data_IF_728679104837
#
_entry.id   IF_728679104837
#
_cell.length_a   1.000
_cell.length_b   1.000
_cell.length_c   1.000
_cell.angle_alpha   90.00
_cell.angle_beta   90.00
_cell.angle_gamma   90.00
#
_symmetry.space_group_name_H-M   'P 1'
#
loop_
_entity.id
_entity.type
_entity.pdbx_description
1 polymer ?
#
# COMPACT_ATOMS: atom_id res chain seq x y z
N UNK A 1 17.61 17.08 5.75
CA UNK A 1 18.18 15.65 5.86
C UNK A 1 17.20 15.16 4.13
N UNK A 2 18.23 14.68 3.39
CA UNK A 2 17.93 13.84 2.05
C UNK A 2 17.82 12.36 1.90
N UNK A 3 17.19 12.00 1.47
CA UNK A 3 16.32 10.26 0.96
C UNK A 3 16.47 10.24 -0.01
N UNK A 4 17.09 9.16 -1.32
CA UNK A 4 16.94 8.88 -2.12
C UNK A 4 16.04 7.86 -2.60
N UNK A 5 15.05 7.68 -2.95
CA UNK A 5 14.40 5.98 -3.31
C UNK A 5 13.98 5.89 -4.68
N UNK A 6 14.09 4.64 -4.98
CA UNK A 6 13.30 4.28 -6.78
C UNK A 6 13.11 2.96 -6.14
N UNK A 7 11.21 3.07 -6.08
CA UNK A 7 10.51 1.58 -5.95
C UNK A 7 10.51 0.66 -6.91
N UNK A 8 10.69 -0.98 -6.63
CA UNK A 8 11.14 -1.59 -7.29
C UNK A 8 9.66 -2.25 -7.88
N UNK A 9 9.65 -2.85 -8.70
CA UNK A 9 8.17 -3.41 -9.28
C UNK A 9 7.32 -4.06 -8.06
N UNK A 10 7.82 -4.84 -7.05
CA UNK A 10 7.30 -5.99 -6.31
C UNK A 10 7.20 -4.85 -4.96
N UNK A 11 7.68 -3.33 -4.95
CA UNK A 11 7.23 -2.65 -4.02
C UNK A 11 5.40 -1.65 -4.05
N UNK A 12 5.82 -1.58 -5.54
CA UNK A 12 5.09 -1.00 -6.62
C UNK A 12 3.73 -2.07 -6.39
N UNK A 13 3.50 -2.90 -6.75
CA UNK A 13 2.40 -4.27 -6.33
C UNK A 13 2.32 -4.28 -4.60
N UNK A 14 3.05 -4.25 -4.06
CA UNK A 14 2.62 -4.70 -2.70
C UNK A 14 1.72 -2.93 -2.17
N UNK A 15 2.18 -1.66 -2.71
CA UNK A 15 1.78 -0.89 -2.55
C UNK A 15 0.38 -0.34 -3.41
N UNK A 16 0.27 -1.17 -4.74
CA UNK A 16 -1.58 -1.16 -5.22
C UNK A 16 -1.99 -1.87 -4.55
N UNK A 17 -2.19 -2.86 -3.74
CA UNK A 17 -3.05 -3.83 -2.80
C UNK A 17 -3.04 -3.35 -1.23
N UNK A 18 -1.94 -2.56 -1.24
CA UNK A 18 -2.69 -1.54 0.42
C UNK A 18 -3.41 -0.62 -0.11
N UNK A 19 -3.45 -0.04 -1.08
CA UNK A 19 -4.09 1.09 -1.65
C UNK A 19 -5.88 0.59 -2.30
N UNK A 20 -5.55 -0.82 -2.62
CA UNK A 20 -6.89 -0.71 -3.25
C UNK A 20 -7.79 -1.90 -2.03
N UNK A 21 -7.37 -2.40 -0.98
CA UNK A 21 -7.82 -2.84 0.56
C UNK A 21 -8.24 -1.80 0.86
N UNK A 22 -8.05 -0.65 1.14
CA UNK A 22 -8.79 0.52 1.96
C UNK A 22 -10.03 1.29 0.85
N UNK A 23 -10.34 0.71 -0.37
CA UNK A 23 -11.28 0.91 -1.04
C UNK A 23 -12.59 -0.01 -0.43
N UNK A 24 -13.30 0.57 0.43
CA UNK A 24 -14.90 0.22 0.71
C UNK A 24 -15.30 -1.08 0.13
N UNK A 25 -15.48 -0.74 -0.93
CA UNK A 25 -16.08 -1.51 -2.21
C UNK A 25 -15.24 -2.80 -2.13
N UNK A 26 -14.44 -2.49 -2.61
CA UNK A 26 -13.17 -3.99 -2.54
C UNK A 26 -13.08 -4.94 -1.48
N UNK A 27 -13.04 -4.51 0.03
CA UNK A 27 -13.47 -4.91 1.42
C UNK A 27 -15.21 -5.61 1.29
N UNK A 28 -15.82 -5.03 1.01
CA UNK A 28 -17.35 -5.66 1.04
C UNK A 28 -16.83 -7.04 0.22
N UNK A 29 -16.23 -6.67 -1.10
CA UNK A 29 -16.65 -8.20 -2.13
C UNK A 29 -16.02 -8.86 -1.56
N UNK A 30 -14.43 -8.78 -1.38
CA UNK A 30 -13.65 -9.83 -0.80
C UNK A 30 -14.40 -10.07 0.85
N UNK A 31 -15.31 -9.99 1.44
CA UNK A 31 -15.97 -9.90 2.45
C UNK A 31 -17.33 -10.78 2.50
N UNK A 32 -17.75 -10.39 0.77
CA UNK A 32 -18.80 -11.13 0.52
C UNK A 32 -18.87 -12.66 0.18
N UNK A 33 -17.14 -12.44 -0.90
CA UNK A 33 -16.85 -13.87 -0.85
C UNK A 33 -16.50 -15.13 -0.31
N UNK A 34 -15.71 -14.29 0.78
CA UNK A 34 -15.28 -15.39 1.90
C UNK A 34 -16.37 -16.23 2.83
N UNK A 35 -17.74 -15.45 3.09
CA UNK A 35 -18.56 -15.10 3.59
C UNK A 35 -19.72 -16.46 2.61
N UNK A 36 -19.35 -16.35 1.54
CA UNK A 36 -20.31 -17.05 1.14
C UNK A 36 -19.28 -18.76 0.90
N UNK A 37 -17.76 -18.77 0.88
CA UNK A 37 -16.78 -19.73 1.00
C UNK A 37 -17.15 -20.51 2.08
N UNK A 38 -17.21 -19.76 3.49
CA UNK A 38 -17.35 -20.05 4.63
C UNK A 38 -18.72 -20.57 4.89
N UNK A 39 -20.51 -19.86 4.11
CA UNK A 39 -21.52 -20.83 4.02
C UNK A 39 -21.94 -22.41 3.45
N UNK A 40 -21.06 -22.12 2.16
CA UNK A 40 -20.82 -23.32 1.46
C UNK A 40 -20.16 -24.46 2.13
N UNK A 41 -19.03 -24.41 2.89
CA UNK A 41 -18.58 -25.06 3.46
C UNK A 41 -19.48 -25.73 4.66
N UNK A 42 -20.04 -25.08 5.90
CA UNK A 42 -21.13 -25.02 6.79
C UNK A 42 -22.45 -26.15 6.04
N UNK A 43 -22.62 -25.49 5.01
CA UNK A 43 -23.91 -26.63 4.03
C UNK A 43 -23.19 -27.71 3.74
N UNK A 44 -22.12 -27.85 3.30
CA UNK A 44 -21.91 -29.25 3.17
C UNK A 44 -21.06 -30.07 3.99
N UNK A 45 -20.63 -29.61 5.52
CA UNK A 45 -20.40 -30.64 6.44
C UNK A 45 -21.41 -30.84 7.49
N UNK A 46 -22.41 -29.94 6.97
CA UNK A 46 -23.87 -29.83 7.86
C UNK A 46 -24.50 -30.65 7.37
N UNK A 47 -25.34 -30.20 6.10
CA UNK A 47 -26.18 -30.77 5.09
C UNK A 47 -25.78 -31.87 4.49
N UNK A 48 -24.85 -31.89 3.77
CA UNK A 48 -24.11 -33.21 2.84
C UNK A 48 -24.26 -32.80 1.54
N UNK A 49 -24.00 -31.24 1.57
CA UNK A 49 -24.81 -30.77 -0.02
C UNK A 49 -23.28 -31.04 -1.10
N UNK A 50 -23.67 -32.07 -1.83
CA UNK A 50 -22.04 -31.92 -2.92
C UNK A 50 -22.52 -30.70 -3.29
N UNK A 51 -23.37 -30.00 -3.68
CA UNK A 51 -22.84 -28.62 -4.57
C UNK A 51 -22.35 -27.66 -4.22
N UNK A 52 -22.29 -27.82 -3.10
CA UNK A 52 -21.91 -26.77 -2.01
C UNK A 52 -20.04 -26.61 -2.08
N UNK A 53 -19.75 -27.37 -2.73
CA UNK A 53 -18.04 -27.94 -3.46
C UNK A 53 -18.08 -26.79 -4.53
N UNK A 54 -18.83 -27.11 -5.89
CA UNK A 54 -18.53 -25.87 -6.96
C UNK A 54 -18.87 -24.39 -6.24
N UNK A 55 -19.53 -24.26 -5.72
CA UNK A 55 -19.32 -23.17 -4.81
C UNK A 55 -18.04 -22.43 -3.77
N UNK A 56 -17.69 -23.40 -3.41
CA UNK A 56 -16.24 -23.21 -2.51
C UNK A 56 -14.88 -23.45 -3.33
N UNK A 57 -15.45 -24.09 -4.70
CA UNK A 57 -14.58 -24.03 -5.94
C UNK A 57 -14.37 -22.48 -6.64
N UNK A 58 -15.24 -22.33 -6.81
CA UNK A 58 -16.02 -20.71 -7.85
C UNK A 58 -15.34 -19.74 -6.59
N UNK A 59 -15.42 -20.17 -5.73
CA UNK A 59 -15.07 -18.67 -4.60
C UNK A 59 -13.78 -18.27 -4.72
N UNK A 60 -12.99 -19.66 -4.47
CA UNK A 60 -11.40 -19.66 -4.25
C UNK A 60 -10.69 -19.33 -5.86
N UNK A 61 -11.13 -19.79 -6.77
CA UNK A 61 -10.78 -19.75 -8.23
C UNK A 61 -10.77 -18.22 -8.37
N UNK A 62 -12.08 -17.72 -7.83
CA UNK A 62 -11.96 -15.68 -8.07
C UNK A 62 -11.29 -14.99 -7.04
N UNK A 63 -11.11 -15.79 -6.22
CA UNK A 63 -9.84 -14.71 -5.11
C UNK A 63 -8.52 -15.34 -5.93
N UNK A 64 -8.15 -16.20 -6.73
CA UNK A 64 -6.97 -16.72 -7.41
C UNK A 64 -6.93 -15.54 -8.28
N UNK A 65 -8.00 -15.18 -9.03
CA UNK A 65 -7.80 -14.43 -10.49
C UNK A 65 -7.78 -12.95 -9.91
N UNK A 66 -8.66 -12.69 -8.77
CA UNK A 66 -8.67 -11.20 -8.39
C UNK A 66 -6.84 -10.59 -7.68
N UNK A 67 -6.40 -11.77 -7.00
CA UNK A 67 -5.19 -11.34 -6.44
C UNK A 67 -4.06 -11.66 -7.80
N UNK A 68 -4.08 -12.58 -9.16
CA UNK A 68 -3.22 -12.34 -9.80
C UNK A 68 -3.99 -10.92 -10.72
N UNK A 69 -4.90 -10.58 -10.87
CA UNK A 69 -5.20 -8.81 -11.85
C UNK A 69 -4.22 -7.95 -10.93
N UNK A 70 -4.57 -7.82 -9.63
CA UNK A 70 -4.06 -6.98 -8.78
C UNK A 70 -2.45 -6.84 -9.04
N UNK A 71 -1.61 -7.84 -9.07
CA UNK A 71 -0.35 -8.20 -9.33
C UNK A 71 -0.47 -7.92 -10.69
N UNK A 72 -0.86 -8.36 -11.71
CA UNK A 72 -0.60 -8.16 -13.36
C UNK A 72 -0.75 -6.60 -13.95
N UNK A 73 -2.09 -6.11 -12.72
CA UNK A 73 -2.18 -4.59 -13.07
C UNK A 73 -1.29 -3.44 -12.86
N UNK A 74 -0.71 -4.03 -11.04
CA UNK A 74 0.17 -3.18 -11.03
C UNK A 74 1.73 -3.09 -11.59
N UNK A 75 2.13 -4.75 -12.60
CA UNK A 75 3.21 -4.87 -13.34
C UNK A 75 2.84 -4.04 -14.52
N UNK A 76 2.41 -3.88 -15.20
CA UNK A 76 1.64 -3.45 -16.39
C UNK A 76 1.40 -1.62 -16.18
N UNK A 77 0.97 -1.13 -14.81
CA UNK A 77 1.19 -0.07 -14.73
C UNK A 77 2.65 0.64 -14.81
N UNK A 78 3.32 -0.59 -13.49
CA UNK A 78 4.95 -0.11 -13.35
C UNK A 78 5.61 0.08 -14.51
N UNK A 79 5.59 -0.58 -15.56
CA UNK A 79 5.99 -0.85 -17.09
C UNK A 79 5.70 0.24 -17.81
N UNK A 80 4.40 0.63 -17.87
CA UNK A 80 3.77 1.47 -18.71
C UNK A 80 4.37 3.30 -18.28
N UNK A 81 4.84 2.99 -16.94
CA UNK A 81 4.48 4.52 -16.33
C UNK A 81 5.88 4.73 -16.24
N UNK A 82 7.08 5.56 -17.06
CA UNK A 82 8.65 5.77 -16.54
C UNK A 82 8.62 6.43 -14.94
N UNK A 83 7.85 7.70 -15.03
CA UNK A 83 7.74 8.16 -13.64
C UNK A 83 7.56 7.51 -12.31
N UNK A 84 7.28 6.44 -12.27
CA UNK A 84 7.31 5.33 -11.18
C UNK A 84 8.88 4.90 -10.57
N UNK A 85 9.24 4.96 -11.62
CA UNK A 85 10.86 4.00 -11.99
C UNK A 85 11.96 4.85 -11.67
N UNK A 86 11.47 6.61 -11.45
CA UNK A 86 12.56 7.25 -11.47
C UNK A 86 12.63 7.87 -9.82
N UNK A 87 14.32 8.09 -9.90
CA UNK A 87 14.51 8.05 -8.42
C UNK A 87 14.01 9.32 -8.05
N UNK A 88 13.40 9.19 -6.89
CA UNK A 88 12.71 9.76 -5.93
C UNK A 88 13.64 10.68 -4.43
N UNK A 89 14.06 12.02 -4.85
CA UNK A 89 14.59 12.29 -3.48
C UNK A 89 13.64 13.16 -2.43
N UNK A 90 13.58 12.81 -1.27
CA UNK A 90 12.66 13.28 -0.19
C UNK A 90 13.70 13.97 0.87
N UNK A 91 13.31 15.11 1.04
CA UNK A 91 14.25 16.35 2.01
C UNK A 91 13.26 16.38 3.09
N UNK A 92 13.39 16.04 4.38
CA UNK A 92 12.99 16.62 5.74
C UNK A 92 13.64 17.85 6.01
N UNK A 93 12.71 18.53 6.60
CA UNK A 93 13.37 20.18 6.73
C UNK A 93 12.09 20.74 7.77
N UNK A 94 12.46 21.62 8.93
CA UNK A 94 11.84 22.25 10.23
C UNK A 94 9.89 22.28 9.25
N UNK A 95 10.20 22.67 7.85
CA UNK A 95 8.56 23.46 7.20
C UNK A 95 8.06 22.67 6.23
N UNK A 96 8.71 21.06 6.54
CA UNK A 96 7.78 20.06 5.83
C UNK A 96 9.11 19.25 5.19
N UNK A 97 8.27 18.21 3.97
CA UNK A 97 8.78 17.11 3.71
C UNK A 97 8.91 17.45 1.72
N UNK A 98 10.11 18.18 1.47
CA UNK A 98 10.17 18.47 0.14
C UNK A 98 10.50 17.02 -1.26
N UNK A 99 9.76 16.57 -2.27
CA UNK A 99 9.75 15.64 -2.75
C UNK A 99 10.09 15.83 -4.17
N UNK A 100 11.03 15.66 -4.43
CA UNK A 100 12.07 16.30 -6.08
C UNK A 100 12.31 15.05 -6.76
N UNK A 101 11.88 14.68 -8.45
CA UNK A 101 12.41 13.39 -9.23
C UNK A 101 12.29 14.53 -10.60
N UNK A 102 12.72 14.28 -11.80
CA UNK A 102 12.67 14.82 -12.97
C UNK A 102 11.85 15.34 -13.39
N UNK A 103 11.30 16.54 -13.78
CA UNK A 103 10.16 17.42 -14.23
C UNK A 103 9.58 17.36 -12.79
N UNK A 104 9.62 17.47 -11.47
CA UNK A 104 8.19 17.60 -10.77
C UNK A 104 8.92 17.80 -9.49
N UNK A 105 8.64 19.03 -8.39
CA UNK A 105 9.25 18.99 -7.22
C UNK A 105 7.65 19.31 -6.49
N UNK A 106 7.65 19.43 -5.50
CA UNK A 106 6.57 19.39 -4.28
C UNK A 106 6.94 19.75 -2.80
N UNK A 107 6.26 20.48 -2.49
CA UNK A 107 6.40 20.71 -0.89
C UNK A 107 5.36 20.46 0.12
N UNK A 108 5.44 19.04 0.87
CA UNK A 108 4.00 18.61 1.82
C UNK A 108 4.43 19.16 3.07
N UNK A 109 3.58 20.31 3.57
CA UNK A 109 3.85 20.88 4.77
C UNK A 109 3.41 19.76 5.99
N UNK A 110 4.62 19.56 7.43
CA UNK A 110 4.07 18.78 8.37
C UNK A 110 2.43 18.70 8.94
N UNK A 111 1.82 19.95 8.46
CA UNK A 111 0.20 20.31 8.77
C UNK A 111 -0.49 19.64 7.67
N UNK A 112 0.05 19.02 7.00
CA UNK A 112 -1.02 18.14 5.42
C UNK A 112 -0.85 16.98 5.68
N UNK A 113 0.35 16.53 6.44
CA UNK A 113 0.55 14.97 6.73
C UNK A 113 -0.34 14.33 8.25
N UNK A 114 -1.46 13.36 7.49
CA UNK A 114 -1.86 12.88 8.45
C UNK A 114 -1.27 11.75 9.69
N UNK A 115 -0.52 11.10 9.00
CA UNK A 115 0.26 9.91 9.51
C UNK A 115 1.55 9.48 8.81
N UNK A 116 2.27 8.82 9.51
CA UNK A 116 3.51 8.01 8.90
C UNK A 116 3.48 6.73 9.31
N UNK A 117 3.04 5.83 8.66
CA UNK A 117 3.04 4.18 8.70
C UNK A 117 4.40 3.56 7.91
N UNK A 118 4.86 2.81 8.55
CA UNK A 118 5.92 1.91 7.86
C UNK A 118 4.73 0.53 7.60
N UNK A 119 4.83 -0.50 6.34
CA UNK A 119 4.34 -1.14 5.99
C UNK A 119 4.57 -1.66 4.65
N UNK A 120 5.09 -3.25 4.94
CA UNK A 120 5.31 -4.44 3.62
C UNK A 120 6.57 -3.96 3.24
N UNK A 121 7.36 -2.91 4.53
CA UNK A 121 8.96 -2.72 3.81
C UNK A 121 8.80 -1.46 3.10
N UNK A 122 7.62 -0.54 3.40
CA UNK A 122 7.34 0.88 2.62
C UNK A 122 6.82 1.94 3.48
N UNK A 123 7.58 3.48 3.83
CA UNK A 123 7.16 4.00 4.83
C UNK A 123 6.19 5.11 3.75
N UNK A 124 5.26 5.01 4.49
CA UNK A 124 3.49 5.50 3.88
C UNK A 124 3.31 6.81 4.41
N UNK A 125 3.77 7.97 3.95
CA UNK A 125 3.56 9.59 4.45
C UNK A 125 1.70 9.94 3.93
N UNK A 126 1.38 10.11 4.32
CA UNK A 126 -0.20 9.90 4.14
C UNK A 126 -0.52 11.56 4.24
N UNK A 127 -1.08 12.20 3.26
CA UNK A 127 -1.86 13.28 3.00
C UNK A 127 -3.23 13.59 3.37
N UNK A 128 -3.94 12.22 3.06
CA UNK A 128 -4.87 12.06 2.94
C UNK A 128 -5.61 10.46 3.39
N UNK A 129 -6.76 9.96 3.04
CA UNK A 129 -6.74 8.33 3.77
C UNK A 129 -6.62 7.86 1.95
N UNK A 130 -6.11 8.27 1.02
CA UNK A 130 -6.11 7.50 -0.31
C UNK A 130 -4.66 7.99 -0.85
N UNK A 131 -3.99 9.54 -0.51
CA UNK A 131 -3.10 9.54 -0.82
C UNK A 131 -2.03 9.32 -0.01
N UNK A 132 -0.36 9.04 -0.20
CA UNK A 132 0.60 8.47 0.42
C UNK A 132 1.48 8.86 -0.76
N UNK A 133 2.69 9.43 0.08
CA UNK A 133 3.88 9.39 -0.61
C UNK A 133 4.78 8.20 0.03
N UNK A 134 5.77 7.76 -0.94
CA UNK A 134 6.48 6.50 -0.79
C UNK A 134 7.77 6.64 -0.72
N UNK A 135 8.53 5.88 0.24
CA UNK A 135 10.04 5.24 0.38
C UNK A 135 10.26 4.20 0.84
N UNK A 136 11.47 3.92 0.27
CA UNK A 136 11.29 2.32 0.39
C UNK A 136 12.44 2.31 1.84
N UNK A 137 11.72 1.31 2.60
CA UNK A 137 12.43 1.20 3.93
C UNK A 137 13.89 0.46 3.62
N UNK A 138 14.16 0.16 2.68
CA UNK A 138 15.55 -0.45 2.20
C UNK A 138 16.55 0.82 2.07
N UNK A 139 16.06 2.35 1.58
CA UNK A 139 16.72 3.24 1.28
C UNK A 139 16.88 4.00 2.36
N UNK A 140 16.34 3.82 3.62
CA UNK A 140 16.58 4.85 4.97
C UNK A 140 17.46 4.02 5.46
N UNK A 141 18.86 5.04 5.90
CA UNK A 141 19.44 4.86 6.82
C UNK A 141 19.18 4.77 8.40
N UNK A 142 19.50 3.73 9.28
CA UNK A 142 19.19 3.59 10.65
C UNK A 142 19.32 5.26 11.29
N UNK A 143 20.44 6.13 11.07
CA UNK A 143 20.56 7.55 11.53
C UNK A 143 19.86 8.17 11.24
N UNK A 144 19.31 8.29 10.06
CA UNK A 144 17.72 8.77 8.92
C UNK A 144 16.59 8.50 9.43
N UNK A 145 16.44 7.46 10.06
CA UNK A 145 15.07 6.82 10.55
C UNK A 145 15.39 7.74 12.14
N UNK A 146 16.03 7.52 12.71
CA UNK A 146 16.14 8.36 13.66
C UNK A 146 15.67 10.15 13.71
N UNK A 147 16.09 10.50 12.38
CA UNK A 147 15.75 11.98 12.36
C UNK A 147 14.38 12.06 12.09
N UNK A 148 13.76 11.11 10.84
CA UNK A 148 12.53 11.32 10.64
C UNK A 148 11.86 11.02 11.49
N UNK A 149 12.33 9.79 13.14
CA UNK A 149 11.41 10.02 14.15
C UNK A 149 11.04 11.34 14.48
N UNK A 150 12.66 11.89 15.20
CA UNK A 150 12.21 13.10 15.99
C UNK A 150 11.46 14.06 14.81
N UNK A 151 11.47 14.39 13.82
CA UNK A 151 10.83 14.93 13.27
C UNK A 151 9.39 14.64 13.56
N UNK A 152 8.47 13.47 13.76
CA UNK A 152 7.36 12.81 13.74
C UNK A 152 6.99 13.41 14.91
N UNK A 153 8.10 13.20 16.17
CA UNK A 153 7.80 13.47 17.48
C UNK A 153 7.45 15.02 18.00
N UNK A 154 8.60 16.04 17.14
CA UNK A 154 8.40 17.67 17.31
C UNK A 154 7.38 17.66 17.09
N UNK A 155 6.50 17.31 15.53
CA UNK A 155 5.67 17.36 15.29
C UNK A 155 4.43 16.99 15.72
N UNK A 156 4.12 16.41 16.28
CA UNK A 156 2.94 15.29 17.06
C UNK A 156 2.39 14.43 16.00
N UNK A 157 2.80 13.90 15.42
CA UNK A 157 2.48 13.01 14.18
C UNK A 157 2.04 11.93 14.20
N UNK A 158 0.94 11.18 13.89
CA UNK A 158 0.23 9.75 14.28
C UNK A 158 1.61 8.73 13.37
N UNK A 159 2.65 8.12 14.11
CA UNK A 159 2.81 7.29 13.61
C UNK A 159 3.11 5.95 13.92
N UNK A 160 3.84 4.91 13.00
CA UNK A 160 4.42 3.51 13.83
C UNK A 160 6.01 3.15 13.78
N UNK A 161 6.74 4.04 13.40
CA UNK A 161 8.00 3.90 13.13
C UNK A 161 8.97 3.33 13.86
#
# INVERSE_FOLDING_TARGET
MQIKTTLSQSQFAKLTGILLLKRLQVLFILLAVIGLIIGALIASLVFHNESAYMLIFVGVVFLGLFAFSIFNNAKRHYQSNPRIRQETTYEFSDKGVSISREGFASTVRWSEIIRIRKRAGLVLIWQNKLLANVISAKDISPEQLIGIKEFIRKKNIPSNL
#
